data_IF_631827179477
#
_entry.id   IF_631827179477
#
_cell.length_a   1.000
_cell.length_b   1.000
_cell.length_c   1.000
_cell.angle_alpha   90.00
_cell.angle_beta   90.00
_cell.angle_gamma   90.00
#
_symmetry.space_group_name_H-M   'P 1'
#
loop_
_entity.id
_entity.type
_entity.pdbx_description
1 polymer ?
#
# COMPACT_ATOMS: atom_id res chain seq x y z
N UNK A 1 -65.95 -18.34 -4.04
CA UNK A 1 -66.83 -18.11 -2.64
C UNK A 1 -66.19 -18.94 -1.56
N UNK A 2 -65.86 -18.01 -0.39
CA UNK A 2 -65.30 -18.55 0.61
C UNK A 2 -66.26 -18.19 1.76
N UNK A 3 -66.38 -18.77 2.37
CA UNK A 3 -67.18 -18.75 3.56
C UNK A 3 -67.35 -17.54 4.52
N UNK A 4 -66.38 -16.91 4.38
CA UNK A 4 -66.16 -15.73 4.84
C UNK A 4 -67.11 -14.08 4.09
N UNK A 5 -66.86 -14.49 3.03
CA UNK A 5 -67.99 -13.82 1.86
C UNK A 5 -69.41 -14.25 2.00
N UNK A 6 -69.64 -14.91 2.40
CA UNK A 6 -70.61 -15.58 2.79
C UNK A 6 -72.07 -15.08 3.78
N UNK A 7 -70.72 -15.18 5.07
CA UNK A 7 -71.44 -14.07 6.47
C UNK A 7 -71.51 -13.12 5.84
N UNK A 8 -70.34 -12.08 5.45
CA UNK A 8 -70.39 -10.64 5.88
C UNK A 8 -71.44 -10.08 4.69
N UNK A 9 -72.24 -11.21 3.77
CA UNK A 9 -73.45 -10.53 3.24
C UNK A 9 -74.26 -11.21 4.17
N UNK A 10 -74.37 -11.98 5.16
CA UNK A 10 -75.72 -11.86 5.70
C UNK A 10 -75.70 -11.17 7.08
N UNK A 11 -74.47 -10.44 7.62
CA UNK A 11 -74.30 -9.56 8.14
C UNK A 11 -74.79 -8.34 7.63
N UNK A 12 -74.63 -7.90 6.58
CA UNK A 12 -74.94 -6.75 5.73
C UNK A 12 -76.50 -6.34 5.64
N UNK A 13 -77.25 -7.81 5.23
CA UNK A 13 -78.31 -8.01 4.68
C UNK A 13 -79.13 -7.66 6.24
N UNK A 14 -78.91 -8.12 7.38
CA UNK A 14 -79.57 -7.63 8.76
C UNK A 14 -79.16 -5.96 9.48
N UNK A 15 -78.12 -6.17 9.05
CA UNK A 15 -77.95 -4.36 9.18
C UNK A 15 -79.28 -3.50 8.25
N UNK A 16 -79.28 -3.73 6.68
CA UNK A 16 -79.82 -3.35 5.89
C UNK A 16 -81.11 -3.08 6.25
N UNK A 17 -81.62 -4.81 6.90
CA UNK A 17 -83.15 -4.74 7.20
C UNK A 17 -83.97 -3.90 8.33
N UNK A 18 -82.87 -2.84 9.18
CA UNK A 18 -82.86 -2.27 10.41
C UNK A 18 -83.01 -0.88 10.14
N UNK A 19 -82.47 -0.79 9.09
CA UNK A 19 -82.64 0.93 8.22
C UNK A 19 -83.95 1.05 7.93
N UNK A 20 -83.73 2.52 7.60
CA UNK A 20 -85.30 3.10 6.60
C UNK A 20 -84.83 2.96 5.40
N UNK A 21 -85.36 3.26 4.52
CA UNK A 21 -85.22 2.89 2.76
C UNK A 21 -84.85 4.25 2.45
N UNK A 22 -85.37 5.68 3.09
CA UNK A 22 -84.47 6.61 2.96
C UNK A 22 -83.09 6.36 3.64
N UNK A 23 -82.83 6.27 4.36
CA UNK A 23 -81.47 6.02 5.22
C UNK A 23 -80.38 5.38 4.28
N UNK A 24 -80.77 4.27 3.23
CA UNK A 24 -80.32 2.83 2.37
C UNK A 24 -80.05 3.75 1.22
N UNK A 25 -81.07 4.76 0.56
CA UNK A 25 -80.93 5.61 -0.70
C UNK A 25 -79.52 6.75 -0.49
N UNK A 26 -79.33 7.04 0.73
CA UNK A 26 -78.40 8.06 1.38
C UNK A 26 -77.47 7.51 1.12
N UNK A 27 -77.13 6.21 2.28
CA UNK A 27 -75.68 5.69 2.07
C UNK A 27 -75.57 4.73 1.08
N UNK A 28 -76.23 4.53 0.18
CA UNK A 28 -75.79 4.77 -1.14
C UNK A 28 -75.81 5.48 -2.28
N UNK A 29 -76.21 5.95 -2.51
CA UNK A 29 -75.13 7.75 -2.87
C UNK A 29 -74.26 8.18 -2.81
N UNK A 30 -73.67 8.30 -1.19
CA UNK A 30 -72.58 8.34 -0.37
C UNK A 30 -71.52 7.55 -1.13
N UNK A 31 -71.55 5.85 -0.79
CA UNK A 31 -70.90 5.20 -1.04
C UNK A 31 -70.68 5.32 -2.69
N UNK A 32 -71.74 5.70 -3.78
CA UNK A 32 -71.12 6.02 -4.93
C UNK A 32 -70.24 7.12 -5.48
N UNK A 33 -70.61 8.17 -4.83
CA UNK A 33 -69.66 9.39 -5.12
C UNK A 33 -68.50 8.58 -4.03
N UNK A 34 -68.38 8.11 -2.88
CA UNK A 34 -66.47 7.74 -2.28
C UNK A 34 -66.28 6.90 -3.49
N UNK A 35 -67.18 5.90 -4.04
CA UNK A 35 -66.41 4.96 -5.42
C UNK A 35 -65.51 6.15 -6.48
N UNK A 36 -66.70 7.33 -6.70
CA UNK A 36 -66.23 7.78 -8.08
C UNK A 36 -64.85 9.14 -7.50
N UNK A 37 -64.76 8.93 -6.28
CA UNK A 37 -63.56 9.55 -6.01
C UNK A 37 -62.97 9.06 -6.09
N UNK A 38 -62.62 7.60 -5.43
CA UNK A 38 -61.70 6.52 -5.32
C UNK A 38 -60.81 6.30 -6.76
N UNK A 39 -61.88 6.02 -7.69
CA UNK A 39 -61.70 5.97 -9.15
C UNK A 39 -60.42 6.90 -9.44
N UNK A 40 -61.48 8.15 -9.68
CA UNK A 40 -60.29 9.46 -9.76
C UNK A 40 -59.38 9.55 -9.50
N UNK A 41 -59.06 9.19 -8.16
CA UNK A 41 -57.33 9.21 -7.47
C UNK A 41 -56.43 8.22 -7.50
N UNK A 42 -57.17 7.18 -8.10
CA UNK A 42 -56.36 5.78 -8.79
C UNK A 42 -55.68 5.73 -9.64
N UNK A 43 -57.52 6.73 -10.69
CA UNK A 43 -56.23 6.99 -12.22
C UNK A 43 -55.59 8.25 -12.07
N UNK A 44 -55.61 9.21 -11.08
CA UNK A 44 -54.30 10.28 -11.25
C UNK A 44 -53.08 9.65 -10.32
N UNK A 45 -53.11 8.34 -10.05
CA UNK A 45 -51.95 8.12 -9.45
C UNK A 45 -51.16 7.16 -10.14
N UNK A 46 -52.42 5.99 -11.23
CA UNK A 46 -51.66 5.63 -12.22
C UNK A 46 -50.79 6.47 -13.33
N UNK A 47 -51.68 7.33 -13.62
CA UNK A 47 -51.14 8.38 -14.75
C UNK A 47 -49.35 9.03 -13.92
N UNK A 48 -49.33 9.80 -12.72
CA UNK A 48 -48.05 9.95 -12.07
C UNK A 48 -46.94 8.72 -12.16
N UNK A 49 -47.57 7.76 -11.92
CA UNK A 49 -46.78 6.35 -11.68
C UNK A 49 -46.09 6.04 -13.05
N UNK A 50 -47.11 6.44 -14.19
CA UNK A 50 -46.27 6.26 -15.46
C UNK A 50 -45.55 6.85 -15.77
N UNK A 51 -45.82 8.68 -15.77
CA UNK A 51 -44.68 9.67 -15.70
C UNK A 51 -43.30 9.44 -14.77
N UNK A 52 -43.32 8.76 -13.73
CA UNK A 52 -42.33 8.45 -13.29
C UNK A 52 -41.29 7.38 -13.94
N UNK A 53 -42.01 6.14 -14.09
CA UNK A 53 -41.88 5.53 -14.35
C UNK A 53 -40.84 5.76 -16.25
N UNK A 54 -41.61 6.33 -16.73
CA UNK A 54 -40.83 7.08 -17.85
C UNK A 54 -39.41 7.84 -17.80
N UNK A 55 -39.72 8.51 -16.72
CA UNK A 55 -38.29 9.85 -15.92
C UNK A 55 -37.29 9.24 -15.98
N UNK A 56 -37.31 7.71 -15.11
CA UNK A 56 -36.25 6.81 -14.60
C UNK A 56 -35.83 5.92 -15.74
N UNK A 57 -36.66 5.70 -16.73
CA UNK A 57 -36.32 4.95 -17.63
C UNK A 57 -35.56 6.56 -18.73
N UNK A 58 -36.21 7.49 -19.09
CA UNK A 58 -35.23 8.40 -19.51
C UNK A 58 -33.48 9.06 -18.87
N UNK A 59 -33.64 8.90 -17.32
CA UNK A 59 -32.07 8.96 -16.79
C UNK A 59 -31.66 7.58 -16.58
N UNK A 60 -32.22 6.64 -16.78
CA UNK A 60 -31.31 5.45 -17.06
C UNK A 60 -30.49 5.26 -18.51
N UNK A 61 -31.19 5.52 -19.22
CA UNK A 61 -30.37 5.74 -20.75
C UNK A 61 -29.68 7.29 -20.87
N UNK A 62 -29.43 8.09 -20.17
CA UNK A 62 -28.52 9.13 -20.22
C UNK A 62 -28.02 8.66 -19.30
N UNK A 63 -27.37 7.89 -18.28
CA UNK A 63 -26.76 7.52 -17.34
C UNK A 63 -25.84 6.32 -17.91
N UNK A 64 -26.71 5.86 -19.41
CA UNK A 64 -25.90 4.64 -19.77
C UNK A 64 -24.98 5.41 -20.75
N UNK A 65 -25.41 6.25 -21.48
CA UNK A 65 -24.92 7.55 -23.06
C UNK A 65 -23.35 7.55 -21.63
N UNK A 66 -23.81 8.58 -20.74
CA UNK A 66 -22.88 8.99 -20.17
C UNK A 66 -21.58 8.21 -19.53
N UNK A 67 -21.85 6.88 -19.21
CA UNK A 67 -20.87 5.75 -19.08
C UNK A 67 -19.98 4.99 -20.08
N UNK A 68 -20.39 5.59 -21.47
CA UNK A 68 -19.96 5.15 -22.65
C UNK A 68 -18.72 6.65 -23.23
N UNK A 69 -19.13 7.49 -22.63
CA UNK A 69 -18.43 8.66 -23.23
C UNK A 69 -16.98 8.95 -22.57
N UNK A 70 -15.59 9.14 -23.25
CA UNK A 70 -14.53 9.22 -22.83
C UNK A 70 -14.33 10.08 -21.77
N UNK A 71 -13.80 9.95 -20.42
CA UNK A 71 -13.15 10.95 -19.28
C UNK A 71 -12.17 11.21 -19.85
N UNK A 72 -12.04 12.79 -19.55
CA UNK A 72 -10.67 13.53 -19.54
C UNK A 72 -10.54 13.23 -17.87
N UNK A 73 -8.70 13.16 -17.73
CA UNK A 73 -8.05 12.60 -16.16
C UNK A 73 -7.87 13.94 -15.97
N UNK A 74 -8.30 14.61 -15.01
CA UNK A 74 -7.71 16.57 -14.53
C UNK A 74 -7.41 16.10 -13.23
N UNK A 75 -6.66 16.74 -12.79
CA UNK A 75 -5.89 16.87 -11.27
C UNK A 75 -6.70 18.33 -10.51
N UNK A 76 -7.46 18.05 -9.91
CA UNK A 76 -7.75 18.87 -8.68
C UNK A 76 -7.15 19.81 -8.06
N UNK A 77 -6.95 21.47 -8.61
CA UNK A 77 -5.20 22.30 -8.27
C UNK A 77 -5.63 22.82 -6.76
N UNK A 78 -7.34 23.28 -6.41
CA UNK A 78 -7.52 23.88 -5.05
C UNK A 78 -8.78 23.96 -4.94
N UNK A 79 -9.67 24.05 -3.57
CA UNK A 79 -10.86 24.00 -3.49
C UNK A 79 -11.45 25.31 -3.18
N UNK A 80 -12.53 26.18 -3.27
CA UNK A 80 -12.42 27.83 -3.17
C UNK A 80 -13.89 27.62 -2.22
N UNK A 81 -13.93 28.32 -1.23
CA UNK A 81 -14.97 29.17 -0.71
C UNK A 81 -15.51 29.96 -1.67
N UNK A 82 -16.62 29.59 -2.21
CA UNK A 82 -17.21 30.53 -3.06
C UNK A 82 -17.71 31.95 -1.21
N UNK A 83 -17.30 32.94 -1.33
CA UNK A 83 -17.80 33.90 -0.10
C UNK A 83 -19.28 34.37 -1.29
N UNK A 84 -20.36 34.47 -1.11
CA UNK A 84 -21.39 34.72 -1.33
C UNK A 84 -21.06 36.61 -1.20
N UNK A 85 -20.92 37.33 -2.60
CA UNK A 85 -21.04 38.37 -2.41
C UNK A 85 -22.34 39.49 -2.39
N UNK A 86 -22.90 40.55 -2.15
CA UNK A 86 -23.75 40.87 -1.54
C UNK A 86 -25.21 41.03 -2.61
N UNK A 87 -25.01 40.39 -3.48
CA UNK A 87 -26.37 40.79 -4.46
C UNK A 87 -27.07 39.51 -4.23
N UNK A 88 -28.33 39.61 -3.54
CA UNK A 88 -29.51 39.48 -2.46
C UNK A 88 -30.31 38.48 -3.60
N UNK A 89 -29.86 38.22 -4.86
CA UNK A 89 -31.38 37.82 -5.29
C UNK A 89 -31.42 36.45 -6.23
N UNK A 90 -30.24 35.20 -6.10
CA UNK A 90 -30.90 34.22 -7.05
C UNK A 90 -30.57 33.09 -6.68
N UNK A 91 -29.76 32.57 -5.59
CA UNK A 91 -30.03 30.97 -4.80
C UNK A 91 -29.94 31.12 -3.43
N UNK A 92 -31.39 30.56 -3.08
CA UNK A 92 -31.48 30.37 -1.96
C UNK A 92 -31.44 28.39 -1.69
N UNK A 93 -30.23 27.82 -1.21
CA UNK A 93 -29.62 26.94 -0.84
C UNK A 93 -28.74 26.87 -0.24
N UNK A 94 -29.25 26.42 1.33
CA UNK A 94 -28.40 26.57 2.20
C UNK A 94 -27.91 25.46 2.56
N UNK A 95 -25.99 25.97 2.09
CA UNK A 95 -25.11 24.91 2.14
C UNK A 95 -23.55 25.65 1.12
N UNK A 96 -22.83 25.96 2.24
CA UNK A 96 -21.17 26.09 2.14
C UNK A 96 -21.07 25.91 0.80
N UNK A 97 -21.20 26.56 -0.54
CA UNK A 97 -21.00 25.49 -1.81
C UNK A 97 -19.84 25.84 -1.80
N UNK A 98 -18.59 24.48 -1.71
CA UNK A 98 -17.30 24.86 -2.32
C UNK A 98 -17.18 24.60 -3.20
N UNK A 99 -16.23 25.28 -4.18
CA UNK A 99 -15.99 25.30 -6.00
C UNK A 99 -14.82 24.30 -6.01
N UNK A 100 -14.58 24.12 -7.04
CA UNK A 100 -13.57 23.31 -7.32
C UNK A 100 -12.08 23.73 -8.22
N UNK A 101 -11.40 24.18 -8.41
CA UNK A 101 -10.62 24.09 -9.64
C UNK A 101 -9.59 23.66 -10.29
N UNK A 102 -9.74 22.65 -11.27
CA UNK A 102 -9.24 21.42 -11.79
C UNK A 102 -8.30 22.10 -13.32
N UNK A 103 -7.31 21.07 -13.53
CA UNK A 103 -6.48 21.58 -14.21
C UNK A 103 -6.61 19.80 -15.48
N UNK A 104 -6.91 20.25 -16.61
CA UNK A 104 -6.82 18.68 -17.53
C UNK A 104 -5.94 18.71 -17.98
N UNK A 105 -6.04 17.22 -18.42
CA UNK A 105 -4.58 17.15 -19.06
C UNK A 105 -4.00 17.58 -20.54
N UNK A 106 -4.80 18.22 -20.85
CA UNK A 106 -4.52 19.43 -21.93
C UNK A 106 -4.10 20.77 -21.49
N UNK A 107 -3.67 20.82 -20.05
CA UNK A 107 -2.83 21.70 -19.60
C UNK A 107 -3.78 23.15 -19.00
N UNK A 108 -4.95 22.78 -19.05
CA UNK A 108 -6.07 24.42 -19.20
C UNK A 108 -6.24 23.95 -17.80
N UNK A 109 -6.78 25.43 -17.10
CA UNK A 109 -7.12 25.56 -15.80
C UNK A 109 -8.26 25.85 -15.74
N UNK A 110 -9.83 24.70 -15.29
CA UNK A 110 -11.04 25.36 -15.52
C UNK A 110 -11.85 25.31 -13.90
N UNK A 111 -12.44 26.54 -13.67
CA UNK A 111 -13.22 26.60 -12.75
C UNK A 111 -14.43 25.93 -12.53
N UNK A 112 -15.28 25.80 -11.67
CA UNK A 112 -15.94 24.37 -11.53
C UNK A 112 -17.02 25.36 -9.89
N UNK A 113 -17.85 26.37 -10.19
CA UNK A 113 -18.64 26.45 -9.28
C UNK A 113 -19.49 25.57 -8.77
N UNK A 114 -19.88 24.69 -9.55
CA UNK A 114 -20.53 22.59 -8.86
C UNK A 114 -19.69 21.87 -9.85
N UNK A 115 -19.36 21.14 -8.02
CA UNK A 115 -18.31 20.09 -8.47
C UNK A 115 -18.51 18.82 -9.76
N UNK A 116 -20.22 18.64 -9.67
CA UNK A 116 -21.12 17.54 -10.55
C UNK A 116 -21.42 16.73 -9.31
N UNK A 117 -21.55 15.08 -9.35
CA UNK A 117 -21.58 14.35 -9.01
C UNK A 117 -21.12 13.90 -7.54
N UNK A 118 -19.60 14.79 -7.12
CA UNK A 118 -19.36 14.22 -6.14
C UNK A 118 -18.77 15.98 -5.21
N UNK A 119 -19.34 16.00 -4.06
CA UNK A 119 -19.05 16.93 -3.35
C UNK A 119 -17.59 17.92 -3.15
N UNK A 120 -17.78 18.72 -3.65
CA UNK A 120 -16.23 19.66 -3.43
C UNK A 120 -15.50 19.49 -2.20
N UNK A 121 -16.21 18.96 -0.80
CA UNK A 121 -15.60 18.96 0.21
C UNK A 121 -15.22 17.28 0.95
N UNK A 122 -15.15 16.80 0.11
CA UNK A 122 -14.38 15.62 -0.54
C UNK A 122 -13.46 15.44 -1.35
N UNK A 123 -12.88 16.55 -2.16
CA UNK A 123 -11.91 16.91 -2.60
C UNK A 123 -10.75 17.33 -2.56
N UNK A 124 -9.55 16.36 -2.19
CA UNK A 124 -8.27 17.19 -2.01
C UNK A 124 -7.69 17.53 -2.77
N UNK A 125 -7.03 18.61 -2.55
CA UNK A 125 -5.61 19.72 -3.67
C UNK A 125 -4.39 18.27 -4.39
N UNK A 126 -4.30 17.95 -5.64
CA UNK A 126 -3.87 17.03 -6.25
C UNK A 126 -4.18 16.02 -6.46
N UNK A 127 -5.74 15.69 -5.94
CA UNK A 127 -6.07 14.50 -6.69
C UNK A 127 -6.64 14.32 -8.01
N UNK A 128 -6.53 12.88 -8.35
CA UNK A 128 -7.31 12.73 -10.01
C UNK A 128 -8.19 12.66 -9.62
N UNK A 129 -8.92 13.34 -10.48
CA UNK A 129 -10.89 13.00 -11.06
C UNK A 129 -11.05 12.98 -12.42
N UNK A 130 -12.25 11.95 -12.74
CA UNK A 130 -12.36 11.80 -14.24
C UNK A 130 -13.72 12.91 -14.15
N UNK A 131 -13.68 13.70 -15.53
CA UNK A 131 -14.16 14.43 -16.03
C UNK A 131 -15.04 14.80 -17.06
N UNK A 132 -16.34 15.12 -17.59
CA UNK A 132 -16.76 14.89 -18.54
C UNK A 132 -16.41 15.97 -19.28
N UNK A 133 -16.02 15.76 -20.75
CA UNK A 133 -15.32 16.23 -21.93
C UNK A 133 -15.98 17.32 -22.25
N UNK A 134 -17.31 17.40 -22.20
CA UNK A 134 -18.34 18.48 -22.82
C UNK A 134 -18.61 19.69 -21.68
N UNK A 135 -19.16 19.16 -20.30
CA UNK A 135 -19.58 19.81 -19.46
C UNK A 135 -18.37 20.36 -18.29
N UNK A 136 -17.18 19.59 -18.36
CA UNK A 136 -16.25 19.54 -17.13
C UNK A 136 -16.28 18.97 -15.89
N UNK A 137 -17.71 18.59 -15.69
CA UNK A 137 -18.38 17.93 -14.68
C UNK A 137 -17.43 16.92 -14.13
N UNK A 138 -16.79 16.97 -12.66
CA UNK A 138 -16.53 15.68 -11.96
C UNK A 138 -17.52 14.80 -11.91
N UNK A 139 -16.76 13.22 -12.33
CA UNK A 139 -17.57 12.49 -12.25
C UNK A 139 -17.43 11.31 -11.00
N UNK A 140 -16.13 11.03 -10.96
CA UNK A 140 -15.67 9.98 -9.97
C UNK A 140 -14.24 10.13 -9.48
N UNK A 141 -13.91 10.24 -8.86
CA UNK A 141 -12.43 10.23 -7.73
C UNK A 141 -11.56 9.04 -8.29
N UNK A 142 -10.66 9.23 -9.33
CA UNK A 142 -9.82 8.19 -9.55
C UNK A 142 -8.63 7.64 -8.47
N UNK A 143 -8.26 6.75 -8.49
CA UNK A 143 -7.09 6.33 -7.61
C UNK A 143 -6.05 7.25 -8.22
N UNK A 144 -4.98 7.49 -7.17
CA UNK A 144 -3.87 8.27 -7.54
C UNK A 144 -2.54 7.07 -8.50
N UNK A 145 -1.73 7.84 -9.24
CA UNK A 145 -1.90 7.33 -10.94
C UNK A 145 -0.30 7.31 -10.45
N UNK A 146 -0.47 5.96 -9.98
CA UNK A 146 1.47 5.94 -9.30
C UNK A 146 2.46 5.49 -10.99
N UNK A 147 3.48 5.66 -10.99
CA UNK A 147 4.40 4.84 -11.73
C UNK A 147 4.20 3.43 -11.91
N UNK A 148 4.26 2.76 -12.95
CA UNK A 148 3.45 1.17 -12.95
C UNK A 148 5.33 0.45 -12.76
N UNK A 149 6.43 1.19 -12.67
CA UNK A 149 7.91 0.70 -11.71
C UNK A 149 7.91 0.82 -10.12
N UNK A 150 6.75 1.74 -9.80
CA UNK A 150 6.41 2.16 -8.22
C UNK A 150 5.60 0.86 -8.01
N UNK A 151 4.47 0.64 -8.62
CA UNK A 151 3.70 -0.61 -8.25
C UNK A 151 4.40 -1.73 -8.33
N UNK A 152 5.19 -1.98 -8.99
CA UNK A 152 6.12 -3.33 -9.00
C UNK A 152 7.09 -3.63 -8.11
N UNK A 153 7.22 -2.15 -7.34
CA UNK A 153 8.24 -2.30 -5.93
C UNK A 153 7.07 -2.60 -4.53
N UNK A 154 5.80 -2.21 -4.74
CA UNK A 154 5.44 -3.53 -3.88
C UNK A 154 5.27 -4.79 -4.04
N UNK A 155 5.64 -5.87 -3.01
CA UNK A 155 5.62 -6.91 -2.69
C UNK A 155 4.23 -7.32 -2.41
N UNK A 156 3.88 -8.08 -3.72
CA UNK A 156 2.07 -8.21 -2.78
C UNK A 156 1.66 -9.44 -2.38
N UNK A 157 2.77 -10.14 -1.95
CA UNK A 157 2.96 -11.15 -1.22
C UNK A 157 3.16 -10.69 0.26
N UNK A 158 2.68 -10.94 1.44
CA UNK A 158 3.44 -10.64 2.57
C UNK A 158 4.52 -11.41 2.93
N UNK A 159 5.57 -11.09 3.39
CA UNK A 159 6.69 -11.35 3.10
C UNK A 159 6.68 -13.02 4.30
N UNK A 160 7.25 -13.86 3.81
CA UNK A 160 6.68 -15.09 4.95
C UNK A 160 7.81 -15.56 5.88
N UNK A 161 8.94 -14.53 5.70
CA UNK A 161 10.03 -14.75 6.58
C UNK A 161 9.95 -14.38 7.94
N UNK A 162 10.68 -15.66 8.68
CA UNK A 162 10.50 -15.50 10.64
C UNK A 162 11.50 -15.35 10.57
N UNK A 163 11.67 -14.73 11.78
CA UNK A 163 13.05 -14.47 12.90
C UNK A 163 13.68 -15.36 12.89
N UNK A 164 13.09 -16.88 12.86
CA UNK A 164 13.74 -17.74 13.33
C UNK A 164 14.77 -18.44 11.79
N UNK A 165 14.15 -17.32 10.84
CA UNK A 165 15.48 -17.69 9.88
C UNK A 165 16.51 -17.28 9.86
N UNK A 166 17.24 -16.13 11.06
CA UNK A 166 17.76 -15.38 11.02
C UNK A 166 18.59 -15.86 12.03
N UNK A 167 19.88 -16.97 11.81
CA UNK A 167 20.40 -17.42 12.59
C UNK A 167 21.90 -16.27 13.38
N UNK A 168 21.47 -16.39 14.90
CA UNK A 168 22.92 -15.44 15.79
C UNK A 168 22.51 -14.16 15.73
N UNK A 169 21.52 -13.79 15.10
CA UNK A 169 21.55 -12.52 15.20
C UNK A 169 20.22 -11.69 15.86
N UNK A 170 20.14 -12.65 17.10
CA UNK A 170 18.91 -11.98 18.37
C UNK A 170 19.53 -10.56 18.57
N UNK A 171 20.55 -10.17 19.16
CA UNK A 171 20.74 -8.87 19.49
C UNK A 171 20.23 -7.68 18.69
N UNK A 172 20.93 -8.31 17.24
CA UNK A 172 19.93 -6.95 16.35
C UNK A 172 18.84 -7.12 15.95
N UNK A 173 18.43 -8.45 16.15
CA UNK A 173 16.28 -8.70 16.06
C UNK A 173 16.05 -7.92 16.99
N UNK A 174 16.28 -7.94 18.47
CA UNK A 174 15.50 -6.91 19.45
C UNK A 174 16.15 -5.50 19.08
N UNK A 175 17.06 -5.08 18.85
CA UNK A 175 17.18 -3.54 18.54
C UNK A 175 16.01 -3.37 17.63
N UNK A 176 16.28 -3.89 16.12
CA UNK A 176 15.38 -3.64 15.14
C UNK A 176 13.95 -3.52 15.76
N UNK A 177 13.62 -4.74 16.46
CA UNK A 177 12.31 -4.83 17.03
C UNK A 177 11.55 -3.13 17.80
N UNK A 178 12.56 -2.92 18.55
CA UNK A 178 13.02 -1.92 19.25
C UNK A 178 12.75 -0.40 18.45
N UNK A 179 13.33 -0.57 17.51
CA UNK A 179 13.69 1.14 16.33
C UNK A 179 12.36 0.78 15.53
N UNK A 180 11.78 -0.38 14.95
CA UNK A 180 11.01 -0.43 14.58
C UNK A 180 9.62 -0.86 14.68
N UNK A 181 9.19 -2.46 15.53
CA UNK A 181 8.06 -2.81 15.20
C UNK A 181 7.48 -2.14 16.71
N UNK A 182 8.04 -1.67 17.88
CA UNK A 182 7.13 -1.17 19.06
C UNK A 182 6.97 0.00 18.52
N UNK A 183 7.47 1.18 17.56
CA UNK A 183 6.96 2.34 17.26
C UNK A 183 5.45 2.05 16.38
N UNK A 184 5.33 1.06 15.80
CA UNK A 184 4.21 0.48 14.98
C UNK A 184 3.09 -0.25 15.13
N UNK A 185 3.25 -0.91 16.58
CA UNK A 185 2.43 -1.36 16.76
C UNK A 185 1.72 -0.54 18.57
N UNK A 186 2.46 -0.24 18.95
CA UNK A 186 2.23 0.62 20.20
C UNK A 186 2.70 2.13 20.31
N UNK A 187 2.24 3.14 19.34
CA UNK A 187 2.12 4.15 19.23
C UNK A 187 1.92 5.59 19.94
N UNK A 188 0.81 4.83 21.00
CA UNK A 188 0.29 5.60 21.92
C UNK A 188 1.33 5.10 23.33
N UNK A 189 1.70 4.51 23.78
CA UNK A 189 2.91 4.06 24.79
C UNK A 189 3.98 4.71 24.85
N UNK A 190 4.61 4.61 23.26
CA UNK A 190 5.74 6.15 23.10
C UNK A 190 5.51 7.30 23.27
N UNK A 191 3.82 7.83 22.96
CA UNK A 191 3.41 9.42 23.14
C UNK A 191 3.41 9.24 24.67
N UNK A 192 2.82 8.66 25.57
CA UNK A 192 3.04 8.11 26.67
C UNK A 192 4.11 8.69 27.52
N UNK A 193 4.96 8.14 26.92
CA UNK A 193 6.71 7.56 27.87
C UNK A 193 7.18 9.23 27.60
N UNK A 194 7.14 10.11 26.46
CA UNK A 194 7.49 11.10 25.55
C UNK A 194 8.44 10.95 24.94
N UNK A 195 8.62 10.16 24.32
CA UNK A 195 10.42 9.42 23.32
C UNK A 195 9.48 9.25 21.68
N UNK A 196 10.31 10.19 21.45
CA UNK A 196 10.18 10.23 19.87
C UNK A 196 10.68 8.79 18.86
N UNK A 197 9.64 8.03 18.13
CA UNK A 197 10.16 6.91 17.71
C UNK A 197 11.41 7.75 16.24
N UNK A 198 12.21 6.41 16.60
CA UNK A 198 13.09 7.02 14.90
C UNK A 198 12.62 6.55 14.13
N UNK A 199 12.72 7.28 13.07
CA UNK A 199 11.97 7.49 11.26
C UNK A 199 12.74 6.09 10.59
N UNK A 200 14.04 5.80 10.92
CA UNK A 200 14.66 5.03 10.10
C UNK A 200 15.81 4.71 10.95
N UNK A 201 15.90 3.55 10.10
CA UNK A 201 17.18 2.29 10.78
C UNK A 201 18.20 2.13 9.44
N UNK A 202 19.53 1.87 9.60
CA UNK A 202 20.38 1.58 8.96
C UNK A 202 20.93 0.55 9.08
N UNK A 203 20.73 -0.54 8.16
CA UNK A 203 21.74 -2.07 8.08
C UNK A 203 22.87 -1.79 7.58
N UNK A 204 24.03 -2.27 8.22
CA UNK A 204 25.16 -2.39 7.31
C UNK A 204 26.02 -3.47 7.96
N UNK A 205 26.90 -3.88 7.01
CA UNK A 205 27.95 -5.19 7.45
C UNK A 205 28.12 -5.79 5.76
N UNK A 206 29.21 -6.87 6.07
CA UNK A 206 29.39 -7.55 4.93
C UNK A 206 28.17 -8.32 3.95
N UNK A 207 28.88 -8.59 2.86
CA UNK A 207 27.68 -9.10 1.76
C UNK A 207 27.03 -10.39 2.75
N UNK A 208 25.92 -10.73 2.34
CA UNK A 208 25.32 -12.08 2.83
C UNK A 208 25.27 -12.38 4.41
N UNK A 209 25.28 -11.78 5.20
CA UNK A 209 25.21 -11.39 6.41
C UNK A 209 23.34 -11.56 6.81
N UNK A 210 22.53 -11.75 6.00
CA UNK A 210 20.62 -11.38 6.00
C UNK A 210 20.31 -10.21 6.33
N UNK A 211 20.86 -8.53 5.51
CA UNK A 211 20.43 -7.77 6.03
C UNK A 211 19.26 -7.40 5.51
N UNK A 212 18.87 -7.98 3.83
CA UNK A 212 17.79 -8.03 3.17
C UNK A 212 16.68 -8.98 3.80
N UNK A 213 16.82 -10.58 4.57
CA UNK A 213 16.24 -11.24 4.69
C UNK A 213 15.76 -10.61 6.45
N UNK A 214 16.29 -9.94 7.07
CA UNK A 214 16.17 -9.72 8.58
C UNK A 214 15.24 -8.10 7.99
N UNK A 215 15.38 -7.58 7.35
CA UNK A 215 13.89 -6.51 6.67
C UNK A 215 13.02 -7.32 6.61
N UNK A 216 12.50 -8.26 5.33
CA UNK A 216 11.67 -8.92 5.67
C UNK A 216 10.73 -9.87 6.54
N UNK A 217 11.49 -10.27 7.57
CA UNK A 217 11.38 -10.77 8.78
C UNK A 217 10.20 -9.84 9.79
N UNK A 218 10.82 -8.23 9.69
CA UNK A 218 10.51 -7.26 10.47
C UNK A 218 9.14 -7.09 9.89
N UNK A 219 9.16 -6.83 8.53
CA UNK A 219 7.55 -6.71 7.91
C UNK A 219 6.66 -7.63 8.08
N UNK A 220 6.98 -9.10 8.14
CA UNK A 220 6.37 -10.25 8.59
C UNK A 220 5.72 -10.27 9.58
N UNK A 221 6.47 -9.41 10.74
CA UNK A 221 5.84 -9.67 12.41
C UNK A 221 5.15 -8.68 12.06
N UNK A 222 4.89 -6.70 11.45
CA UNK A 222 4.11 -5.94 11.60
C UNK A 222 2.78 -6.03 11.28
N UNK A 223 2.72 -6.83 9.78
CA UNK A 223 1.66 -6.79 9.37
C UNK A 223 1.27 -5.55 8.51
N UNK A 224 2.75 -5.33 8.46
CA UNK A 224 2.74 -3.72 7.52
C UNK A 224 2.92 -3.96 5.86
N UNK A 225 2.40 -3.20 5.16
CA UNK A 225 2.84 -3.09 4.06
C UNK A 225 4.04 -3.11 3.53
N UNK A 226 4.94 -3.68 2.56
CA UNK A 226 6.22 -3.86 2.01
C UNK A 226 7.09 -3.44 0.85
N UNK A 227 7.37 -2.21 1.28
CA UNK A 227 7.79 -1.65 -0.35
C UNK A 227 9.12 -1.92 -0.53
N UNK A 228 9.76 -2.59 -1.41
CA UNK A 228 11.32 -2.61 -1.91
C UNK A 228 11.42 -1.93 -2.71
N UNK A 229 12.79 -1.30 -2.31
CA UNK A 229 13.54 -0.19 -3.82
C UNK A 229 14.88 -0.59 -3.06
N UNK A 230 15.20 -0.71 -4.58
CA UNK A 230 16.71 -0.55 -4.83
C UNK A 230 17.61 -0.12 -5.56
N UNK A 231 18.27 0.82 -4.46
CA UNK A 231 19.13 1.63 -4.66
C UNK A 231 19.94 1.64 -6.36
N UNK A 232 20.36 0.67 -6.81
CA UNK A 232 20.43 0.90 -8.37
C UNK A 232 19.30 1.36 -9.23
N UNK A 233 18.28 0.96 -9.06
CA UNK A 233 16.72 1.55 -10.22
C UNK A 233 16.26 2.30 -9.69
N UNK A 234 16.44 3.52 -8.63
CA UNK A 234 16.76 4.74 -8.05
C UNK A 234 18.05 5.50 -9.40
N UNK A 235 19.03 5.19 -10.18
CA UNK A 235 19.80 5.93 -10.62
C UNK A 235 19.10 5.37 -12.19
N UNK A 236 18.99 6.47 -12.96
CA UNK A 236 18.05 6.67 -13.79
C UNK A 236 19.13 7.39 -15.08
N UNK A 237 18.56 7.24 -16.00
CA UNK A 237 19.40 7.66 -17.41
C UNK A 237 19.10 8.86 -17.42
N UNK A 238 17.58 9.12 -17.20
CA UNK A 238 16.49 10.15 -17.53
C UNK A 238 16.73 11.39 -16.29
N UNK A 239 17.08 12.45 -16.61
CA UNK A 239 16.85 13.61 -15.58
C UNK A 239 15.61 14.08 -14.69
N UNK A 240 15.79 13.57 -13.43
CA UNK A 240 14.62 13.58 -12.25
C UNK A 240 14.03 12.70 -12.49
N UNK A 241 13.81 11.76 -13.05
CA UNK A 241 12.90 10.40 -13.04
C UNK A 241 13.65 9.61 -11.97
N UNK A 242 14.35 9.88 -10.94
CA UNK A 242 14.97 9.20 -9.63
C UNK A 242 14.20 9.81 -8.73
N UNK A 243 14.42 10.99 -8.68
CA UNK A 243 13.86 12.09 -7.83
C UNK A 243 12.12 11.77 -8.06
N UNK A 244 11.64 11.93 -8.84
CA UNK A 244 10.01 11.14 -9.12
C UNK A 244 9.74 10.00 -8.65
N UNK A 245 10.25 9.04 -8.59
CA UNK A 245 10.36 7.65 -8.07
C UNK A 245 10.06 7.53 -6.63
N UNK A 246 11.43 7.85 -5.94
CA UNK A 246 11.54 8.28 -4.68
C UNK A 246 10.03 8.91 -3.87
N UNK A 247 9.85 10.14 -4.62
CA UNK A 247 8.57 10.81 -4.14
C UNK A 247 7.40 10.07 -4.13
N UNK A 248 6.96 9.34 -5.42
CA UNK A 248 6.01 8.80 -5.79
C UNK A 248 5.77 6.94 -4.89
N UNK A 249 7.23 6.97 -4.41
CA UNK A 249 7.34 5.57 -3.66
C UNK A 249 6.95 6.11 -2.08
N UNK A 250 7.21 7.29 -1.88
CA UNK A 250 6.89 7.66 -0.66
C UNK A 250 5.20 8.00 -0.35
N UNK A 251 4.87 8.90 -1.62
CA UNK A 251 3.27 8.92 -1.17
C UNK A 251 2.62 7.54 -1.25
N UNK A 252 2.81 6.41 -1.99
CA UNK A 252 2.41 5.70 -2.00
C UNK A 252 2.45 4.62 -0.53
N UNK A 253 3.39 4.81 -0.10
CA UNK A 253 3.99 4.26 1.75
C UNK A 253 3.09 5.06 2.38
N UNK A 254 2.34 6.22 2.44
CA UNK A 254 1.87 7.14 3.34
C UNK A 254 0.20 6.72 2.93
N UNK A 255 -0.13 6.65 1.69
CA UNK A 255 -1.50 6.08 1.26
C UNK A 255 -1.89 4.66 1.46
N UNK A 256 -0.60 3.43 1.98
CA UNK A 256 -1.10 2.23 2.54
C UNK A 256 -0.05 2.52 3.75
N UNK A 257 -0.15 2.63 4.47
CA UNK A 257 0.01 3.00 6.41
C UNK A 257 -0.69 2.04 7.13
N UNK A 258 -0.18 1.41 7.39
CA UNK A 258 1.12 0.82 8.19
C UNK A 258 2.13 0.62 7.59
N UNK A 259 3.73 1.25 6.78
CA UNK A 259 4.21 0.80 5.56
C UNK A 259 5.48 0.86 6.32
N UNK A 260 6.51 -0.25 5.51
CA UNK A 260 8.08 -0.55 5.84
C UNK A 260 8.56 -0.68 4.74
N UNK A 261 9.12 1.04 4.43
CA UNK A 261 10.23 1.32 3.29
C UNK A 261 11.52 0.55 2.95
N UNK A 262 11.60 -0.32 2.02
CA UNK A 262 13.46 -0.77 2.44
C UNK A 262 14.02 -0.61 1.28
N UNK A 263 14.99 -0.19 1.60
CA UNK A 263 15.82 0.65 0.58
C UNK A 263 17.13 -0.02 0.38
N UNK A 264 17.27 -0.66 -0.63
CA UNK A 264 18.37 -2.26 -0.50
C UNK A 264 19.64 -1.31 -1.19
N UNK A 265 21.11 -1.73 -1.07
CA UNK A 265 22.36 -1.12 -1.90
C UNK A 265 22.27 0.53 -1.37
N UNK A 266 21.50 1.30 -0.45
CA UNK A 266 21.70 2.56 -0.37
C UNK A 266 23.31 3.52 -0.94
N UNK A 267 24.16 2.84 -0.66
CA UNK A 267 25.71 3.74 -1.82
C UNK A 267 25.36 3.62 -2.76
N UNK A 268 24.87 3.18 -3.70
CA UNK A 268 24.64 3.53 -4.81
C UNK A 268 23.68 4.91 -5.03
N UNK A 269 22.91 5.23 -4.56
CA UNK A 269 22.39 6.63 -4.60
C UNK A 269 23.29 7.71 -3.13
N UNK A 270 23.57 7.48 -2.01
CA UNK A 270 23.83 7.78 -0.99
C UNK A 270 25.53 7.77 -0.57
N UNK A 271 26.03 7.84 -1.84
CA UNK A 271 27.45 8.34 -1.96
C UNK A 271 27.73 9.81 -1.14
N UNK A 272 29.30 9.59 -1.04
CA UNK A 272 29.57 11.07 -0.83
C UNK A 272 29.84 11.60 -2.01
N UNK A 273 29.71 12.98 -2.17
CA UNK A 273 29.92 14.25 -3.00
C UNK A 273 31.50 14.26 -3.47
N UNK A 274 31.78 13.46 -4.62
CA UNK A 274 33.28 13.99 -4.94
C UNK A 274 33.05 15.37 -5.53
N UNK A 275 33.80 16.51 -5.38
CA UNK A 275 34.17 17.98 -6.26
C UNK A 275 34.66 18.21 -7.82
N UNK A 276 34.13 16.59 -8.12
CA UNK A 276 34.69 16.71 -9.65
C UNK A 276 33.80 17.04 -10.39
N UNK A 277 33.93 18.36 -11.00
CA UNK A 277 32.66 18.82 -11.66
C UNK A 277 31.94 17.80 -13.30
N UNK A 278 31.80 17.11 -13.57
CA UNK A 278 32.12 16.66 -14.96
C UNK A 278 31.50 16.00 -15.30
N UNK A 279 30.10 14.88 -14.60
CA UNK A 279 29.33 13.79 -15.30
C UNK A 279 27.77 13.89 -14.88
N UNK A 280 27.60 14.20 -16.15
CA UNK A 280 25.93 14.59 -15.67
C UNK A 280 25.35 13.32 -14.90
N UNK A 281 25.63 12.46 -14.72
CA UNK A 281 25.14 11.00 -13.69
C UNK A 281 25.05 11.22 -12.21
N UNK A 282 26.54 11.79 -11.93
CA UNK A 282 26.54 12.26 -10.36
C UNK A 282 25.70 13.45 -10.19
N UNK A 283 25.18 14.50 -10.95
CA UNK A 283 23.78 15.30 -10.86
C UNK A 283 23.10 15.36 -10.72
N UNK A 284 22.56 13.87 -11.26
CA UNK A 284 21.20 13.11 -10.88
C UNK A 284 21.05 12.28 -9.93
N UNK A 285 22.23 11.69 -9.62
CA UNK A 285 22.44 10.92 -8.29
C UNK A 285 22.11 11.71 -6.92
N UNK A 286 22.58 12.68 -7.27
CA UNK A 286 22.44 14.06 -6.22
C UNK A 286 21.46 14.46 -5.97
N UNK A 287 21.10 14.86 -7.16
CA UNK A 287 19.22 15.14 -6.92
C UNK A 287 18.43 14.05 -6.46
N UNK A 288 18.49 12.79 -6.48
CA UNK A 288 17.56 11.67 -6.27
C UNK A 288 17.86 11.66 -4.67
N UNK A 289 19.53 11.97 -4.47
CA UNK A 289 19.67 11.82 -2.58
C UNK A 289 18.85 13.13 -2.42
N UNK A 290 18.82 14.23 -2.69
CA UNK A 290 18.37 15.67 -2.10
C UNK A 290 17.14 15.01 -2.01
N UNK A 291 16.47 14.65 -2.91
CA UNK A 291 14.88 14.24 -2.86
C UNK A 291 15.00 13.15 -1.59
N UNK A 292 15.38 12.17 -1.77
CA UNK A 292 15.18 11.64 -0.44
C UNK A 292 15.26 11.63 0.92
N UNK A 293 16.70 12.68 0.73
CA UNK A 293 16.23 12.88 2.38
C UNK A 293 15.47 14.41 2.75
N UNK A 294 14.56 14.98 1.89
CA UNK A 294 13.63 15.51 1.92
C UNK A 294 12.23 14.51 2.30
N UNK A 295 12.26 14.04 1.74
CA UNK A 295 11.26 12.78 2.13
C UNK A 295 11.43 12.45 3.14
N UNK A 296 12.54 12.04 4.10
CA UNK A 296 12.75 11.78 5.16
C UNK A 296 12.96 12.71 6.20
N UNK A 297 12.82 14.18 5.99
CA UNK A 297 13.05 15.25 6.79
C UNK A 297 11.39 15.56 7.04
N UNK A 298 10.53 15.60 5.55
CA UNK A 298 9.40 15.59 5.47
C UNK A 298 8.11 14.60 6.57
N UNK A 299 8.49 13.51 7.10
CA UNK A 299 7.75 13.11 7.81
C UNK A 299 7.72 13.46 9.30
N UNK A 300 6.50 13.23 9.47
CA UNK A 300 6.35 13.76 11.01
C UNK A 300 6.19 12.85 11.71
N UNK A 301 6.71 12.04 13.17
CA UNK A 301 7.10 10.91 14.12
C UNK A 301 5.53 10.24 14.12
N UNK A 302 4.35 11.18 13.36
CA UNK A 302 2.90 10.06 13.49
C UNK A 302 2.86 9.65 12.59
N UNK A 303 4.06 9.16 11.04
CA UNK A 303 3.22 8.83 9.61
C UNK A 303 3.89 7.61 10.23
N UNK A 304 3.04 6.56 10.33
CA UNK A 304 3.09 5.16 10.47
C UNK A 304 3.85 4.46 9.11
N UNK A 305 4.99 4.91 8.90
CA UNK A 305 5.80 4.89 7.78
C UNK A 305 7.28 4.62 8.44
N UNK A 306 7.95 3.24 8.60
CA UNK A 306 9.30 3.38 8.95
C UNK A 306 10.22 3.39 7.06
N UNK A 307 11.60 3.42 7.43
CA UNK A 307 12.33 3.30 6.58
C UNK A 307 13.54 2.66 7.44
N UNK A 308 14.10 1.33 6.26
CA UNK A 308 15.21 0.39 6.39
C UNK A 308 16.03 0.71 5.18
N UNK A 309 17.04 1.34 5.58
CA UNK A 309 18.09 1.27 4.44
C UNK A 309 19.23 0.24 5.01
N UNK A 310 19.86 -0.90 3.56
CA UNK A 310 20.61 -1.67 4.07
C UNK A 310 22.21 -1.19 3.30
N UNK A 311 22.99 -1.09 3.07
CA UNK A 311 24.48 -1.02 2.78
C UNK A 311 25.64 -2.13 3.15
N UNK A 312 26.49 -2.46 2.27
CA UNK A 312 27.80 -3.22 2.11
C UNK A 312 28.74 -2.41 2.64
N UNK A 313 28.57 -1.29 2.13
CA UNK A 313 29.83 -0.17 2.59
C UNK A 313 28.97 1.41 3.26
N UNK A 314 29.39 1.44 4.58
CA UNK A 314 28.99 2.03 5.36
C UNK A 314 29.65 3.61 5.41
N UNK A 315 31.21 3.51 4.83
CA UNK A 315 31.96 4.27 4.74
C UNK A 315 31.97 5.19 3.49
N UNK A 316 31.11 4.98 2.24
CA UNK A 316 30.99 5.75 0.94
C UNK A 316 29.24 6.46 1.38
N UNK A 317 28.89 6.74 2.58
CA UNK A 317 27.58 6.87 2.64
C UNK A 317 28.13 8.57 3.11
N UNK A 318 26.94 9.21 2.39
CA UNK A 318 26.81 10.53 2.85
C UNK A 318 26.79 10.80 4.47
N UNK A 319 27.51 11.54 5.16
CA UNK A 319 27.13 11.90 6.45
C UNK A 319 25.44 12.36 6.72
N UNK A 320 24.96 13.34 5.60
CA UNK A 320 23.89 13.84 5.88
C UNK A 320 22.78 12.75 5.92
N UNK A 321 22.84 11.31 5.27
CA UNK A 321 21.80 10.57 5.88
C UNK A 321 21.58 10.11 6.78
N UNK A 322 22.76 10.10 7.81
CA UNK A 322 22.89 9.44 9.13
C UNK A 322 23.00 10.75 10.78
N UNK A 323 22.14 11.78 9.71
CA UNK A 323 21.61 12.71 10.78
C UNK A 323 20.67 12.00 11.67
N UNK A 324 20.48 12.71 12.76
CA UNK A 324 19.36 12.90 14.04
C UNK A 324 18.10 13.39 12.71
N UNK A 325 16.70 12.39 13.08
CA UNK A 325 15.44 12.56 12.34
C UNK A 325 15.38 11.79 11.21
N UNK A 326 16.67 11.08 10.70
CA UNK A 326 16.46 10.20 9.34
C UNK A 326 16.92 9.44 9.63
N UNK A 327 18.36 8.52 9.74
CA UNK A 327 18.66 7.03 9.51
C UNK A 327 19.51 7.12 11.34
N UNK A 328 18.22 7.30 12.27
CA UNK A 328 18.87 7.39 13.64
C UNK A 328 19.37 6.44 14.41
N UNK A 329 18.85 5.27 13.91
CA UNK A 329 19.84 4.08 14.24
C UNK A 329 20.57 2.98 13.46
N UNK A 330 21.89 3.05 13.41
CA UNK A 330 22.56 2.25 13.09
C UNK A 330 23.23 0.77 13.52
N UNK A 331 22.48 -0.19 13.05
CA UNK A 331 22.62 -2.04 13.28
C UNK A 331 23.88 -2.81 12.62
N UNK A 332 24.65 -3.15 13.39
CA UNK A 332 25.53 -3.60 12.59
C UNK A 332 25.52 -5.08 12.39
N UNK A 333 25.48 -5.17 11.30
CA UNK A 333 25.28 -7.35 11.06
C UNK A 333 26.61 -7.58 10.82
N UNK A 334 27.38 -8.02 11.85
CA UNK A 334 28.66 -9.02 11.99
C UNK A 334 28.90 -10.30 11.37
N UNK A 335 29.97 -10.82 10.93
CA UNK A 335 30.26 -12.45 10.31
C UNK A 335 29.97 -12.66 11.67
N UNK A 336 28.88 -14.38 10.88
CA UNK A 336 28.63 -15.10 12.09
C UNK A 336 30.03 -15.76 13.11
N UNK A 337 29.55 -15.66 14.43
CA UNK A 337 30.39 -16.22 15.07
C UNK A 337 30.55 -18.36 14.46
N UNK A 338 30.67 -18.98 15.41
CA UNK A 338 30.97 -20.45 15.31
C UNK A 338 29.45 -21.16 16.01
N UNK A 339 29.46 -20.18 17.02
CA UNK A 339 27.10 -20.92 17.51
C UNK A 339 26.42 -19.98 16.46
N UNK A 340 26.78 -19.03 15.49
CA UNK A 340 25.61 -18.52 15.00
C UNK A 340 25.58 -19.09 13.27
N UNK A 341 26.93 -19.73 13.34
CA UNK A 341 27.02 -20.72 11.54
C UNK A 341 26.47 -22.08 12.13
N UNK A 342 26.24 -22.72 13.25
CA UNK A 342 25.92 -24.02 13.45
C UNK A 342 24.39 -23.74 13.40
N UNK A 343 23.63 -22.64 14.16
CA UNK A 343 22.33 -22.16 13.90
C UNK A 343 21.72 -21.83 12.16
N UNK A 344 23.14 -21.53 11.44
CA UNK A 344 22.53 -21.09 9.93
C UNK A 344 22.49 -22.18 9.45
N UNK A 345 23.48 -22.99 10.05
CA UNK A 345 23.25 -24.53 8.96
C UNK A 345 22.48 -25.82 8.91
N UNK A 346 22.12 -25.42 10.73
CA UNK A 346 20.24 -26.02 11.04
C UNK A 346 19.58 -25.94 10.34
N UNK A 347 19.42 -24.42 10.26
CA UNK A 347 18.38 -23.80 9.86
C UNK A 347 18.13 -23.97 7.96
N UNK A 348 19.27 -24.04 7.46
CA UNK A 348 19.46 -24.29 5.55
C UNK A 348 19.17 -25.67 5.86
N UNK A 349 19.43 -26.65 6.60
CA UNK A 349 19.67 -28.22 6.73
C UNK A 349 18.14 -28.75 7.21
N UNK A 350 17.36 -27.61 7.76
CA UNK A 350 15.79 -28.61 8.32
C UNK A 350 15.11 -29.06 7.47
N UNK A 351 15.07 -28.59 6.11
CA UNK A 351 14.80 -28.86 4.87
C UNK A 351 15.02 -29.71 3.71
N UNK A 352 16.31 -30.53 4.63
CA UNK A 352 16.96 -31.62 3.93
C UNK A 352 17.19 -32.96 4.56
N UNK A 353 17.53 -34.32 3.86
CA UNK A 353 17.57 -35.09 4.76
C UNK A 353 18.79 -35.75 4.86
N UNK A 354 19.13 -35.17 6.56
CA UNK A 354 20.64 -35.48 6.50
C UNK A 354 21.11 -36.57 8.02
N UNK A 355 21.98 -37.35 7.31
CA UNK A 355 22.19 -38.12 8.44
C UNK A 355 22.26 -37.53 10.06
N UNK A 356 21.77 -38.29 11.04
CA UNK A 356 21.85 -38.02 12.42
C UNK A 356 23.67 -38.02 12.98
N UNK A 357 24.14 -38.37 12.20
CA UNK A 357 25.63 -38.45 12.16
C UNK A 357 26.09 -37.53 12.12
N UNK A 358 25.79 -36.36 11.63
CA UNK A 358 26.16 -34.80 11.05
C UNK A 358 26.56 -34.55 12.06
N UNK A 359 28.26 -34.02 12.56
CA UNK A 359 28.14 -33.04 13.57
C UNK A 359 28.59 -31.50 13.01
N UNK A 360 27.30 -30.36 13.01
CA UNK A 360 27.27 -29.16 12.55
C UNK A 360 28.25 -28.57 13.21
N UNK A 361 28.78 -28.92 14.72
CA UNK A 361 29.80 -28.09 15.09
C UNK A 361 31.39 -28.20 14.77
N UNK A 362 31.73 -29.23 13.81
CA UNK A 362 33.03 -29.46 13.42
C UNK A 362 32.78 -28.53 11.78
N UNK A 363 31.94 -28.87 11.36
CA UNK A 363 31.10 -28.17 10.05
C UNK A 363 31.68 -26.58 10.59
N UNK A 364 30.80 -26.05 11.34
CA UNK A 364 31.41 -24.86 11.83
C UNK A 364 32.65 -24.57 12.24
N UNK A 365 33.02 -25.29 12.49
CA UNK A 365 34.61 -25.08 12.77
C UNK A 365 35.68 -24.38 11.67
N UNK A 366 35.25 -25.51 10.52
CA UNK A 366 35.91 -25.54 9.22
C UNK A 366 35.65 -24.79 8.66
N UNK A 367 34.74 -23.88 8.98
CA UNK A 367 33.88 -22.79 7.56
C UNK A 367 34.54 -21.04 8.53
N UNK A 368 35.39 -20.97 8.91
CA UNK A 368 35.81 -20.14 9.84
C UNK A 368 36.16 -18.82 8.34
N UNK A 369 35.67 -17.53 8.54
CA UNK A 369 34.87 -16.34 7.52
C UNK A 369 34.14 -16.89 6.35
N UNK A 370 33.54 -17.70 7.06
CA UNK A 370 32.29 -17.75 6.50
C UNK A 370 31.13 -17.19 6.44
N UNK A 371 30.17 -16.49 5.46
CA UNK A 371 28.94 -15.67 5.99
C UNK A 371 27.72 -16.26 5.44
N UNK A 372 26.85 -15.98 5.81
CA UNK A 372 25.52 -16.94 5.88
C UNK A 372 25.18 -17.23 4.52
N UNK A 373 25.73 -16.70 3.37
CA UNK A 373 25.12 -16.83 1.82
C UNK A 373 25.92 -18.18 1.43
N UNK A 374 27.42 -17.85 2.03
CA UNK A 374 28.02 -18.87 1.63
C UNK A 374 27.89 -20.20 2.78
N UNK A 375 27.52 -20.40 3.93
CA UNK A 375 27.10 -21.31 4.61
C UNK A 375 25.69 -22.11 3.87
N UNK A 376 25.06 -21.60 3.33
CA UNK A 376 23.97 -21.78 2.53
C UNK A 376 24.31 -22.58 1.11
N UNK A 377 25.20 -22.24 0.50
CA UNK A 377 25.54 -22.36 -0.69
C UNK A 377 26.61 -23.79 -0.09
N UNK A 378 27.51 -23.89 0.85
CA UNK A 378 27.82 -25.36 1.72
C UNK A 378 26.54 -26.56 1.60
N UNK A 379 25.68 -25.90 2.44
CA UNK A 379 24.34 -26.92 2.09
C UNK A 379 24.14 -27.46 0.95
N UNK A 380 23.80 -26.52 0.01
CA UNK A 380 23.29 -26.45 -1.65
C UNK A 380 24.36 -27.88 -2.70
N UNK A 381 25.67 -27.46 -2.08
CA UNK A 381 26.85 -28.15 -2.67
C UNK A 381 26.79 -29.93 -1.94
N UNK A 382 26.82 -29.35 -0.57
CA UNK A 382 26.59 -31.16 -0.18
C UNK A 382 25.37 -32.06 -0.29
N UNK A 383 24.29 -31.34 -0.89
CA UNK A 383 22.72 -32.14 -1.20
C UNK A 383 23.51 -32.27 -2.84
N UNK A 384 23.80 -31.66 -3.40
CA UNK A 384 24.41 -32.05 -5.02
C UNK A 384 25.64 -32.65 -4.63
N UNK A 385 26.70 -33.21 -4.01
CA UNK A 385 28.04 -34.34 -3.68
C UNK A 385 26.60 -35.53 -3.34
N UNK A 386 25.96 -35.71 -3.03
CA UNK A 386 24.81 -36.59 -2.23
C UNK A 386 24.36 -36.99 -3.35
N UNK A 387 23.80 -36.10 -4.67
CA UNK A 387 23.17 -36.67 -5.58
C UNK A 387 24.05 -37.20 -6.40
N UNK A 388 25.14 -36.35 -6.80
CA UNK A 388 25.81 -37.22 -7.91
C UNK A 388 26.66 -38.57 -7.47
N UNK A 389 26.46 -39.12 -6.14
CA UNK A 389 27.02 -40.22 -5.69
C UNK A 389 24.99 -41.24 -5.21
N UNK A 390 24.19 -40.93 -6.12
CA UNK A 390 22.96 -41.01 -6.18
C UNK A 390 22.56 -41.53 -4.57
N UNK A 391 22.96 -40.80 -3.49
CA UNK A 391 22.38 -41.61 -1.82
C UNK A 391 21.20 -40.20 -1.97
N UNK A 392 20.05 -40.68 -0.89
CA UNK A 392 18.97 -40.29 -0.37
C UNK A 392 19.32 -39.23 0.49
N UNK A 393 20.42 -39.41 1.36
CA UNK A 393 20.72 -39.05 2.83
C UNK A 393 22.19 -38.50 2.50
N UNK A 394 22.22 -36.85 3.49
CA UNK A 394 23.25 -36.01 3.15
C UNK A 394 24.34 -36.34 4.27
N UNK A 395 25.75 -37.16 3.86
CA UNK A 395 26.34 -37.47 5.05
C UNK A 395 27.08 -36.61 5.19
N UNK A 396 28.18 -36.64 6.66
CA UNK A 396 28.88 -35.73 6.84
C UNK A 396 30.66 -35.65 6.33
N UNK A 397 30.34 -36.19 5.29
CA UNK A 397 31.64 -36.52 4.37
C UNK A 397 30.75 -35.06 2.79
N UNK A 398 30.09 -35.16 2.73
CA UNK A 398 29.27 -34.86 1.67
C UNK A 398 29.19 -33.33 2.04
N UNK A 399 29.28 -32.82 3.37
CA UNK A 399 29.83 -31.18 3.80
C UNK A 399 30.77 -30.79 3.44
N UNK A 400 31.71 -32.08 3.80
CA UNK A 400 33.12 -31.37 3.98
C UNK A 400 33.76 -31.26 2.32
N UNK A 401 32.83 -31.88 1.13
CA UNK A 401 33.84 -31.92 -0.06
C UNK A 401 32.73 -30.83 -0.27
N UNK A 402 31.41 -30.22 0.15
CA UNK A 402 30.99 -29.05 -0.25
C UNK A 402 31.84 -27.91 -0.09
N UNK A 403 32.26 -28.07 1.39
CA UNK A 403 32.79 -26.75 2.42
C UNK A 403 34.46 -26.58 1.30
N UNK A 404 34.76 -27.85 0.49
CA UNK A 404 36.34 -27.64 0.16
C UNK A 404 36.11 -27.28 -1.84
N UNK A 405 34.43 -26.98 -2.02
CA UNK A 405 33.82 -26.92 -3.11
C UNK A 405 33.99 -24.99 -3.11
N UNK A 406 33.00 -24.56 -2.04
CA UNK A 406 32.76 -23.75 -1.91
C UNK A 406 33.98 -23.00 -2.13
N UNK A 407 35.08 -22.90 -1.21
CA UNK A 407 36.48 -22.26 -1.00
C UNK A 407 37.62 -22.70 -2.27
N UNK A 408 37.46 -23.57 -2.92
CA UNK A 408 37.65 -23.28 -4.42
C UNK A 408 37.48 -22.56 -5.34
N UNK A 409 35.99 -22.29 -5.19
CA UNK A 409 35.53 -21.02 -5.78
C UNK A 409 35.45 -19.75 -5.44
N UNK A 410 35.78 -19.19 -4.03
CA UNK A 410 36.39 -18.36 -3.76
C UNK A 410 37.77 -17.52 -3.52
N UNK A 411 38.38 -18.96 -3.73
CA UNK A 411 40.06 -18.74 -4.29
C UNK A 411 39.84 -18.32 -5.82
N UNK A 412 39.24 -19.49 -6.41
CA UNK A 412 39.15 -18.86 -7.91
C UNK A 412 38.88 -17.06 -8.66
N UNK A 413 37.86 -16.74 -8.02
CA UNK A 413 37.06 -15.18 -7.56
C UNK A 413 38.22 -14.20 -7.22
N UNK A 414 39.08 -14.64 -6.24
CA UNK A 414 39.85 -13.51 -6.46
C UNK A 414 41.36 -13.21 -6.79
N UNK A 415 41.68 -14.51 -7.49
CA UNK A 415 42.72 -14.43 -8.63
C UNK A 415 41.99 -13.88 -10.10
N UNK A 416 41.19 -13.86 -10.20
CA UNK A 416 40.10 -12.65 -11.76
C UNK A 416 40.28 -11.27 -11.11
N UNK A 417 40.87 -10.94 -9.94
CA UNK A 417 40.99 -9.58 -9.39
C UNK A 417 42.22 -9.19 -9.14
N UNK A 418 42.99 -9.60 -9.35
CA UNK A 418 44.42 -9.26 -9.10
C UNK A 418 45.25 -9.79 -9.97
#
# INVERSE_FOLDING_TARGET
MTNEEVEVDQELINEMSQKSVSEIKYNTQLLENNIRISERTLSSLTNKRKELEEHAKQNKEIISRLKQTPYLISSVVETLKLVEGDDEDIYQGSGEELSAVIKTSRRETVFLPISGLLKAADLEPSELVAVSRDTYTIYEKLPPHYDSRVKAMEVDSKPTETYEQCGGLDKQIQELKEAIVLPLMEPERLKKIGIQAPKGVLLYGPPGTGKTMLARACAANTNSTFLRLAGPQLVQKYVGEGAKIVREAFELARSKAPTIIFIDEIDAVGGKRNDSDNITGEREVSRTMLELLNQLDGFTSLDNVKVICATNRPDVLDPALLRSGRLDRKIELPMPNEDARVQILEIHSKNMKTDENVNFREIARSTEDFNGAMLKAVCVEAGMVALRRNADVISHEDYVEGIAQVQAKKKKFLNYFS
#
